data_IF_606235454225
#
_entry.id   IF_606235454225
#
_cell.length_a   1.000
_cell.length_b   1.000
_cell.length_c   1.000
_cell.angle_alpha   90.00
_cell.angle_beta   90.00
_cell.angle_gamma   90.00
#
_symmetry.space_group_name_H-M   'P 1'
#
loop_
_entity.id
_entity.type
_entity.pdbx_description
1 polymer ?
#
# COMPACT_ATOMS: atom_id res chain seq x y z
N UNK A 1 -11.61 0.59 -3.71
CA UNK A 1 -12.78 1.04 -3.93
C UNK A 1 -13.35 0.02 -2.70
N UNK A 2 -14.07 1.00 -1.57
CA UNK A 2 -14.90 0.59 -0.60
C UNK A 2 -15.18 -0.71 -0.57
N UNK A 3 -16.38 -1.00 -1.91
CA UNK A 3 -17.19 -1.82 -1.73
C UNK A 3 -16.15 -3.23 -2.08
N UNK A 4 -15.59 -3.50 -2.90
CA UNK A 4 -14.23 -4.05 -2.93
C UNK A 4 -13.61 -4.56 -1.54
N UNK A 5 -13.73 -3.83 -0.18
CA UNK A 5 -12.89 -4.61 0.74
C UNK A 5 -14.01 -4.65 1.86
N UNK A 6 -15.75 -4.44 1.24
CA UNK A 6 -16.70 -4.43 2.26
C UNK A 6 -16.74 -6.08 1.64
N UNK A 7 -16.74 -6.51 0.53
CA UNK A 7 -16.63 -7.98 -0.40
C UNK A 7 -15.66 -8.73 0.13
N UNK A 8 -14.29 -8.15 0.86
CA UNK A 8 -13.42 -8.90 1.09
C UNK A 8 -14.05 -9.39 2.81
N UNK A 9 -14.29 -8.50 3.47
CA UNK A 9 -14.05 -8.30 4.92
C UNK A 9 -15.69 -9.95 4.92
N UNK A 10 -16.79 -9.67 4.02
CA UNK A 10 -18.03 -10.65 3.97
C UNK A 10 -17.38 -12.14 4.04
N UNK A 11 -16.19 -11.90 2.24
CA UNK A 11 -15.93 -13.15 2.20
C UNK A 11 -14.81 -14.08 3.23
N UNK A 12 -14.43 -12.96 4.31
CA UNK A 12 -13.02 -13.32 5.34
C UNK A 12 -13.77 -13.89 6.17
N UNK A 13 -15.00 -13.41 6.26
CA UNK A 13 -16.09 -13.42 7.63
C UNK A 13 -16.69 -14.98 7.31
N UNK A 14 -17.14 -15.23 6.08
CA UNK A 14 -17.58 -16.43 6.04
C UNK A 14 -16.68 -17.80 6.04
N UNK A 15 -15.68 -17.41 5.44
CA UNK A 15 -14.41 -18.38 5.66
C UNK A 15 -14.34 -19.10 7.33
N UNK A 16 -14.31 -17.71 7.97
CA UNK A 16 -13.72 -18.04 9.24
C UNK A 16 -14.99 -18.57 9.91
N UNK A 17 -16.46 -18.12 9.82
CA UNK A 17 -17.18 -18.75 10.60
C UNK A 17 -17.50 -20.33 9.81
N UNK A 18 -17.84 -20.83 8.79
CA UNK A 18 -16.95 -22.48 7.95
C UNK A 18 -15.93 -23.02 9.09
N UNK A 19 -14.96 -22.28 9.36
CA UNK A 19 -14.39 -23.07 10.48
C UNK A 19 -13.97 -23.23 11.77
N UNK A 20 -15.13 -22.13 12.15
CA UNK A 20 -15.39 -22.19 13.77
C UNK A 20 -16.79 -21.64 14.30
N UNK A 21 -17.39 -22.46 14.49
CA UNK A 21 -18.91 -22.24 14.25
C UNK A 21 -19.46 -21.16 14.95
N UNK A 22 -18.80 -20.43 16.19
CA UNK A 22 -18.96 -19.62 17.10
C UNK A 22 -17.79 -18.02 16.48
N UNK A 23 -17.75 -18.28 15.51
CA UNK A 23 -16.78 -16.99 15.05
C UNK A 23 -17.52 -15.33 15.50
N UNK A 24 -18.65 -15.58 14.99
CA UNK A 24 -19.25 -14.42 15.35
C UNK A 24 -19.77 -13.96 16.58
N UNK A 25 -19.06 -14.87 17.54
CA UNK A 25 -19.53 -14.50 19.04
C UNK A 25 -18.24 -13.72 19.73
N UNK A 26 -16.98 -13.87 19.01
CA UNK A 26 -16.01 -13.48 19.17
C UNK A 26 -15.07 -12.39 18.94
N UNK A 27 -16.60 -11.32 18.36
CA UNK A 27 -16.47 -9.70 18.01
C UNK A 27 -14.94 -9.32 17.00
N UNK A 28 -14.15 -10.19 16.67
CA UNK A 28 -12.83 -9.87 15.65
C UNK A 28 -13.54 -9.61 13.99
N UNK A 29 -12.88 -8.55 14.19
CA UNK A 29 -12.72 -7.51 12.67
C UNK A 29 -11.73 -7.91 11.87
N UNK A 30 -11.83 -8.53 10.58
CA UNK A 30 -11.01 -8.39 9.34
C UNK A 30 -10.07 -6.72 9.43
N UNK A 31 -8.58 -7.32 9.11
CA UNK A 31 -7.65 -6.22 8.98
C UNK A 31 -8.24 -6.20 7.53
N UNK A 32 -8.72 -4.77 7.02
CA UNK A 32 -8.76 -4.71 5.75
C UNK A 32 -8.39 -3.27 5.84
N UNK A 33 -7.68 -2.99 4.41
CA UNK A 33 -7.28 -1.94 4.40
C UNK A 33 -7.47 -1.15 2.78
N UNK A 34 -8.76 -0.21 2.84
CA UNK A 34 -8.89 0.15 1.17
C UNK A 34 -8.06 1.12 0.68
N UNK A 35 -6.70 1.16 -0.22
CA UNK A 35 -6.20 2.31 -0.57
C UNK A 35 -6.86 3.71 -0.89
N UNK A 36 -7.46 4.71 -0.46
CA UNK A 36 -8.32 5.91 -0.86
C UNK A 36 -7.08 7.50 -1.42
N UNK A 37 -7.17 8.04 -2.36
CA UNK A 37 -6.40 9.06 -2.87
C UNK A 37 -6.58 10.09 -1.27
N UNK A 38 -5.55 10.57 -1.39
CA UNK A 38 -5.13 11.83 0.14
C UNK A 38 -4.59 12.62 -0.66
N UNK A 39 -4.65 13.70 -0.74
CA UNK A 39 -4.31 15.50 -1.63
C UNK A 39 -3.81 16.32 -0.45
N UNK A 40 -2.81 16.86 -0.54
CA UNK A 40 -2.38 17.95 0.31
C UNK A 40 -1.91 18.83 -0.95
N UNK A 41 -2.29 20.43 -0.21
CA UNK A 41 -1.08 21.55 -0.83
C UNK A 41 -0.07 21.82 -0.33
N UNK A 42 0.71 22.47 -0.74
CA UNK A 42 2.11 22.78 -0.24
C UNK A 42 1.91 23.51 0.90
N UNK A 43 1.21 24.23 1.08
CA UNK A 43 1.27 24.88 2.13
C UNK A 43 0.18 24.50 3.14
N UNK A 44 -0.62 23.92 3.30
CA UNK A 44 -1.12 22.35 4.52
C UNK A 44 -0.22 21.46 4.51
N UNK A 45 1.09 21.05 4.03
CA UNK A 45 1.31 20.12 3.91
C UNK A 45 3.27 21.16 5.40
N UNK A 46 3.55 22.13 5.27
CA UNK A 46 4.09 22.67 5.61
C UNK A 46 4.00 23.35 7.14
N UNK A 47 2.46 24.22 6.86
CA UNK A 47 1.63 24.73 8.10
C UNK A 47 1.91 23.50 9.28
N UNK A 48 1.09 21.79 8.67
CA UNK A 48 1.39 20.89 9.49
C UNK A 48 2.33 20.38 10.29
N UNK A 49 3.33 20.20 9.03
CA UNK A 49 4.73 19.83 9.48
C UNK A 49 5.22 20.99 10.90
N UNK A 50 4.94 22.15 10.82
CA UNK A 50 5.53 23.19 11.69
C UNK A 50 4.52 23.03 13.11
N UNK A 51 3.52 22.75 13.01
CA UNK A 51 2.24 22.61 14.46
C UNK A 51 2.57 21.23 15.06
N UNK A 52 3.16 20.15 14.17
CA UNK A 52 3.22 18.96 14.71
C UNK A 52 4.62 18.71 15.28
N UNK A 53 5.57 19.31 14.47
CA UNK A 53 7.23 19.59 15.25
C UNK A 53 8.25 19.54 14.12
N UNK A 54 9.42 20.60 14.07
CA UNK A 54 10.13 20.28 12.68
C UNK A 54 11.09 19.25 13.09
N UNK A 55 11.13 18.62 14.36
CA UNK A 55 12.16 17.63 14.34
C UNK A 55 11.84 16.39 13.65
N UNK A 56 11.10 16.19 13.88
CA UNK A 56 10.77 14.63 13.42
C UNK A 56 10.42 14.43 12.18
N UNK A 57 11.72 14.44 11.06
CA UNK A 57 11.53 13.72 10.00
C UNK A 57 10.49 14.43 8.92
N UNK A 58 11.18 15.59 8.54
CA UNK A 58 9.59 16.79 7.85
C UNK A 58 9.83 16.08 6.69
N UNK A 59 11.05 16.01 5.91
CA UNK A 59 11.22 15.70 4.42
C UNK A 59 10.64 14.43 4.49
N UNK A 60 10.67 12.96 5.05
CA UNK A 60 10.46 11.91 4.59
C UNK A 60 9.23 12.03 5.00
N UNK A 61 8.27 12.40 5.81
CA UNK A 61 6.53 12.89 6.44
C UNK A 61 6.11 13.23 5.04
N UNK A 62 6.58 14.70 4.57
CA UNK A 62 6.31 15.39 3.46
C UNK A 62 6.33 14.52 2.26
N UNK A 63 7.08 13.66 1.94
CA UNK A 63 7.37 12.43 0.89
C UNK A 63 6.00 11.55 1.17
N UNK A 64 6.34 10.85 1.99
CA UNK A 64 4.90 9.98 2.84
C UNK A 64 3.56 10.37 1.81
N UNK A 65 3.57 11.39 2.48
CA UNK A 65 2.07 12.32 2.69
C UNK A 65 1.90 12.39 1.05
N UNK A 66 2.29 12.97 0.28
CA UNK A 66 2.46 13.21 -1.08
C UNK A 66 2.50 11.85 -2.21
N UNK A 67 2.87 10.65 -1.56
CA UNK A 67 3.11 9.32 -2.37
C UNK A 67 1.33 8.86 -2.47
N UNK A 68 0.57 8.98 -1.47
CA UNK A 68 -0.42 8.91 -1.28
C UNK A 68 -1.75 9.77 -2.25
N UNK A 69 -1.43 10.67 -2.88
CA UNK A 69 -2.45 11.65 -4.12
C UNK A 69 -3.01 10.25 -4.90
N UNK A 70 -2.47 9.90 -5.37
CA UNK A 70 -3.26 8.83 -6.37
C UNK A 70 -2.93 7.37 -6.01
N UNK A 71 -3.02 6.98 -4.61
CA UNK A 71 -3.39 5.45 -4.05
C UNK A 71 -4.06 4.27 -5.06
N UNK A 72 -5.44 5.39 -5.09
CA UNK A 72 -6.43 4.60 -5.79
C UNK A 72 -6.02 3.49 -7.31
N UNK A 73 -5.27 4.79 -8.06
CA UNK A 73 -4.59 4.21 -9.47
C UNK A 73 -3.19 3.28 -9.21
N UNK A 74 -2.79 3.12 -8.03
CA UNK A 74 -0.92 2.46 -7.85
C UNK A 74 -1.23 1.80 -7.20
N UNK A 75 -2.44 1.30 -6.20
CA UNK A 75 -2.32 0.80 -5.37
C UNK A 75 -1.56 -0.25 -4.64
N UNK A 76 -0.98 -1.18 -4.02
CA UNK A 76 -0.28 -1.61 -3.22
C UNK A 76 0.93 -1.89 -3.99
N UNK A 77 1.41 -1.10 -5.15
CA UNK A 77 2.61 -1.01 -5.48
C UNK A 77 3.31 0.14 -5.31
N UNK A 78 2.71 1.15 -4.80
CA UNK A 78 3.03 2.27 -3.42
C UNK A 78 4.29 1.68 -2.38
N UNK A 79 5.21 1.72 -2.46
CA UNK A 79 6.57 1.96 -1.35
C UNK A 79 6.58 2.75 -1.02
N UNK A 80 5.54 2.93 0.53
CA UNK A 80 6.48 4.00 1.51
C UNK A 80 7.60 4.17 1.86
N UNK A 81 8.57 5.19 1.60
CA UNK A 81 9.74 5.87 1.94
C UNK A 81 9.98 6.10 3.54
N UNK A 82 9.32 6.18 4.08
CA UNK A 82 9.42 6.80 5.83
C UNK A 82 9.76 5.08 6.06
N UNK A 83 10.61 4.81 7.56
CA UNK A 83 11.05 4.10 8.38
C UNK A 83 10.22 4.17 9.77
N UNK A 84 9.85 2.85 10.49
CA UNK A 84 8.86 2.79 11.61
C UNK A 84 7.55 3.70 11.44
N UNK A 85 6.67 3.56 10.86
CA UNK A 85 5.54 4.06 10.65
C UNK A 85 4.69 3.81 11.65
N UNK A 86 4.74 2.71 12.13
CA UNK A 86 3.76 2.38 13.34
C UNK A 86 4.17 3.27 14.27
N UNK A 87 5.05 3.51 14.84
CA UNK A 87 5.48 4.32 15.77
C UNK A 87 5.40 5.87 15.62
N UNK A 88 5.38 6.53 14.52
CA UNK A 88 4.81 7.64 14.20
C UNK A 88 3.66 7.90 13.95
N UNK A 89 3.00 6.78 13.40
CA UNK A 89 1.62 7.06 13.59
C UNK A 89 0.92 6.74 14.86
N UNK A 90 1.48 6.31 15.60
CA UNK A 90 1.06 6.13 16.92
C UNK A 90 1.05 7.52 18.17
N UNK A 91 1.94 8.00 17.63
CA UNK A 91 2.65 8.98 18.41
C UNK A 91 1.69 10.34 17.92
N UNK A 92 1.35 10.40 16.56
CA UNK A 92 0.88 11.18 16.08
C UNK A 92 -0.77 11.14 16.28
N UNK A 93 -1.31 10.19 16.65
CA UNK A 93 -2.99 9.93 17.04
C UNK A 93 -2.79 9.92 18.42
N UNK A 94 -1.96 9.86 19.32
CA UNK A 94 -2.03 10.79 20.76
C UNK A 94 -1.60 12.01 20.80
N UNK A 95 -1.45 12.69 19.61
CA UNK A 95 -1.00 14.18 19.62
C UNK A 95 -2.29 15.15 19.48
N UNK A 96 -2.74 16.23 20.10
CA UNK A 96 -3.47 17.26 20.01
C UNK A 96 -2.75 17.74 19.13
N UNK A 97 -3.15 18.30 18.18
CA UNK A 97 -2.11 19.26 16.89
C UNK A 97 -2.55 21.32 17.30
N UNK A 98 -4.08 21.15 17.79
CA UNK A 98 -4.49 22.64 18.08
C UNK A 98 -5.60 22.35 18.11
N UNK A 99 -6.23 23.56 18.54
CA UNK A 99 -7.71 23.67 18.71
C UNK A 99 -8.63 24.44 17.14
N UNK A 100 -7.56 24.70 16.49
CA UNK A 100 -7.99 25.14 14.43
C UNK A 100 -8.37 23.91 13.77
N UNK A 101 -9.40 24.31 13.17
CA UNK A 101 -10.03 22.94 12.61
C UNK A 101 -9.57 22.60 11.62
N UNK A 102 -8.96 23.69 10.44
CA UNK A 102 -8.22 23.49 9.87
C UNK A 102 -6.92 22.45 9.76
N UNK A 103 -6.58 22.70 10.97
CA UNK A 103 -4.86 21.85 11.48
C UNK A 103 -5.61 20.50 11.54
N UNK A 104 -6.52 20.41 12.12
CA UNK A 104 -7.49 18.90 12.30
C UNK A 104 -7.90 18.54 11.34
N UNK A 105 -8.15 18.96 10.58
CA UNK A 105 -8.62 18.50 9.06
C UNK A 105 -7.45 17.84 8.68
N UNK A 106 -6.37 18.51 8.18
CA UNK A 106 -4.96 18.10 7.58
C UNK A 106 -4.57 16.90 8.07
N UNK A 107 -4.05 16.89 10.03
CA UNK A 107 -4.19 16.00 10.88
C UNK A 107 -4.82 14.59 10.55
N UNK A 108 -6.06 14.50 10.00
CA UNK A 108 -7.24 13.40 10.24
C UNK A 108 -6.71 13.20 8.68
N UNK A 109 -6.18 14.02 7.62
CA UNK A 109 -6.17 12.88 6.50
C UNK A 109 -4.48 12.91 6.60
N UNK A 110 -3.50 13.52 7.57
CA UNK A 110 -2.24 13.29 7.37
C UNK A 110 -2.42 11.30 8.52
N UNK A 111 -3.05 11.26 9.27
CA UNK A 111 -3.06 9.71 10.05
C UNK A 111 -3.70 9.03 9.00
N UNK A 112 -5.02 9.22 8.24
CA UNK A 112 -4.99 8.13 7.35
C UNK A 112 -4.13 7.66 5.97
N UNK A 113 -3.27 8.61 5.94
CA UNK A 113 -2.46 8.52 4.82
C UNK A 113 -1.14 7.21 5.72
N UNK A 114 -0.71 7.85 6.78
CA UNK A 114 -0.41 6.95 8.07
C UNK A 114 -0.74 5.44 7.99
N UNK A 115 -1.70 5.48 8.27
CA UNK A 115 -2.62 4.14 8.61
C UNK A 115 -2.64 3.60 6.91
N UNK A 116 -2.68 3.98 5.83
CA UNK A 116 -2.62 2.84 4.89
C UNK A 116 -0.78 2.35 4.57
N UNK A 117 0.21 3.65 5.01
CA UNK A 117 1.11 3.11 4.61
C UNK A 117 1.68 2.39 6.13
N UNK A 118 0.82 1.83 6.78
CA UNK A 118 1.55 1.41 7.91
C UNK A 118 0.95 -0.35 7.29
N UNK A 119 0.08 -0.64 6.50
CA UNK A 119 -0.49 -1.73 5.75
C UNK A 119 0.71 -1.70 4.58
N UNK A 120 1.36 -1.15 4.00
CA UNK A 120 2.39 -1.30 2.80
C UNK A 120 3.72 -1.52 3.58
N UNK A 121 3.92 -1.52 4.51
CA UNK A 121 5.17 -1.18 4.92
C UNK A 121 5.65 -2.32 5.74
N UNK A 122 5.15 -3.36 6.53
CA UNK A 122 5.52 -4.42 7.51
C UNK A 122 6.04 -5.27 5.88
N UNK A 123 6.53 -6.28 6.80
CA UNK A 123 7.02 -7.78 6.16
C UNK A 123 5.54 -8.96 6.49
N UNK A 124 5.57 -9.61 5.40
CA UNK A 124 4.61 -10.75 6.15
C UNK A 124 4.78 -12.40 5.56
N UNK A 125 4.49 -12.99 6.79
CA UNK A 125 4.78 -14.49 6.75
C UNK A 125 4.22 -15.28 4.91
N UNK A 126 2.85 -14.79 4.89
CA UNK A 126 2.78 -15.23 3.48
C UNK A 126 2.06 -13.91 3.12
N UNK A 127 2.19 -14.02 1.72
CA UNK A 127 1.67 -12.82 0.81
C UNK A 127 0.97 -13.67 -0.69
N UNK A 128 -0.11 -13.62 -0.58
CA UNK A 128 -1.06 -13.93 -1.55
C UNK A 128 -1.76 -12.86 -2.56
N UNK A 129 -1.21 -12.85 -3.92
CA UNK A 129 -2.29 -11.86 -4.65
C UNK A 129 -3.13 -12.74 -5.96
N UNK A 130 -4.00 -12.07 -6.81
CA UNK A 130 -3.88 -12.08 -8.09
C UNK A 130 -4.20 -10.91 -8.56
N UNK A 131 -3.39 -10.48 -8.86
CA UNK A 131 -2.69 -9.08 -9.71
C UNK A 131 -3.51 -9.06 -10.99
N UNK A 132 -4.06 -8.28 -11.67
CA UNK A 132 -4.87 -7.35 -12.38
C UNK A 132 -3.96 -7.46 -14.06
N UNK A 133 -4.23 -8.88 -15.21
CA UNK A 133 -3.75 -9.46 -16.36
C UNK A 133 -3.67 -7.85 -17.13
N UNK A 134 -2.39 -6.71 -17.40
CA UNK A 134 -2.95 -5.60 -17.92
C UNK A 134 -1.38 -5.03 -18.37
N UNK A 135 -1.20 -4.99 -19.61
CA UNK A 135 -0.42 -4.99 -19.99
C UNK A 135 -0.34 -3.06 -20.84
N UNK A 136 0.84 -2.66 -21.00
CA UNK A 136 0.57 -1.33 -21.43
C UNK A 136 -0.16 -0.24 -22.33
N UNK A 137 -0.58 -1.42 -23.13
CA UNK A 137 -1.49 -0.91 -23.61
C UNK A 137 -3.17 -0.90 -22.84
N UNK A 138 -3.19 -1.38 -21.92
CA UNK A 138 -4.36 -1.59 -20.85
C UNK A 138 -4.15 -0.11 -19.70
N UNK A 139 -2.89 -0.26 -19.80
CA UNK A 139 -2.80 1.12 -18.70
C UNK A 139 -3.14 2.10 -19.05
N UNK A 140 -3.35 3.22 -18.24
CA UNK A 140 -3.70 4.80 -18.18
C UNK A 140 -2.33 5.38 -18.36
N UNK A 141 -2.41 6.49 -18.81
CA UNK A 141 -0.94 7.16 -19.30
C UNK A 141 -0.46 7.26 -17.83
N UNK A 142 -0.73 7.45 -17.04
CA UNK A 142 -0.13 7.73 -15.80
C UNK A 142 0.57 6.76 -15.06
N UNK A 143 -0.14 5.74 -14.54
CA UNK A 143 0.05 4.56 -14.27
C UNK A 143 1.51 3.83 -15.14
N UNK A 144 1.33 4.16 -16.30
CA UNK A 144 2.20 3.85 -17.16
C UNK A 144 3.31 4.26 -17.04
N UNK A 145 2.97 5.58 -16.91
CA UNK A 145 4.44 6.49 -16.44
C UNK A 145 5.21 6.43 -15.07
N UNK A 146 4.31 6.20 -14.33
CA UNK A 146 5.03 6.27 -12.85
C UNK A 146 4.90 4.49 -12.79
N UNK A 147 4.89 3.69 -13.77
CA UNK A 147 5.84 2.22 -13.68
C UNK A 147 6.98 2.12 -14.19
N UNK A 148 7.19 2.72 -14.98
CA UNK A 148 8.40 3.18 -15.59
C UNK A 148 9.53 3.87 -14.85
N UNK A 149 8.95 4.65 -14.04
CA UNK A 149 10.04 5.45 -12.78
C UNK A 149 10.24 4.29 -11.56
N UNK A 150 9.11 3.49 -11.21
CA UNK A 150 9.49 2.80 -9.75
C UNK A 150 9.04 1.81 -10.55
N UNK A 151 9.27 0.61 -11.45
CA UNK A 151 8.99 -0.57 -11.51
C UNK A 151 9.53 -0.91 -13.18
N UNK A 152 11.02 0.09 -13.58
CA UNK A 152 11.54 -0.03 -14.75
C UNK A 152 11.71 -1.36 -15.47
N UNK A 153 12.19 -2.39 -14.30
CA UNK A 153 12.62 -3.87 -15.03
C UNK A 153 11.50 -4.25 -15.36
N UNK A 154 10.15 -4.50 -15.00
CA UNK A 154 8.91 -5.13 -15.30
C UNK A 154 7.90 -3.97 -15.23
N UNK A 155 8.02 -2.93 -15.88
CA UNK A 155 6.78 -2.44 -16.25
C UNK A 155 6.51 -2.48 -17.68
N UNK A 156 6.25 -3.64 -18.37
CA UNK A 156 5.71 -4.26 -19.33
C UNK A 156 4.04 -4.43 -19.14
N UNK A 157 4.00 -5.00 -17.62
CA UNK A 157 2.53 -5.63 -17.28
C UNK A 157 2.61 -5.67 -16.06
N UNK A 158 1.44 -5.20 -15.53
CA UNK A 158 1.18 -4.54 -13.86
C UNK A 158 0.91 -5.91 -13.53
N UNK A 159 0.62 -6.75 -13.37
CA UNK A 159 0.93 -8.12 -13.11
C UNK A 159 2.90 -8.30 -12.41
N UNK A 160 3.54 -8.17 -12.96
CA UNK A 160 5.03 -8.48 -12.89
C UNK A 160 5.13 -7.42 -11.88
N UNK A 161 4.95 -6.57 -12.13
CA UNK A 161 4.78 -5.42 -10.69
C UNK A 161 4.65 -5.44 -9.31
N UNK A 162 3.26 -6.31 -9.66
CA UNK A 162 2.94 -6.86 -8.47
C UNK A 162 3.59 -7.91 -7.73
N UNK A 163 4.07 -9.23 -8.80
CA UNK A 163 5.04 -10.19 -8.23
C UNK A 163 6.56 -9.26 -7.71
N UNK A 164 7.17 -8.61 -8.04
CA UNK A 164 8.03 -7.79 -7.39
C UNK A 164 7.42 -7.53 -6.28
N UNK A 165 7.08 -6.45 -6.17
CA UNK A 165 6.45 -5.85 -4.54
C UNK A 165 5.80 -6.98 -4.02
N UNK A 166 5.26 -7.60 -3.85
CA UNK A 166 4.68 -8.68 -3.37
C UNK A 166 5.70 -9.43 -2.62
N UNK A 167 6.80 -9.49 -3.06
CA UNK A 167 8.21 -10.33 -2.82
C UNK A 167 8.92 -9.25 -1.65
N UNK A 168 9.00 -8.02 -2.50
CA UNK A 168 9.00 -7.34 -1.06
C UNK A 168 8.27 -6.97 0.18
N UNK A 169 7.31 -7.52 -0.38
CA UNK A 169 6.48 -7.22 1.69
C UNK A 169 6.21 -8.91 2.01
N UNK A 170 7.23 -9.83 1.58
CA UNK A 170 7.30 -11.26 2.56
C UNK A 170 8.75 -11.32 2.74
N UNK A 171 8.76 -11.89 4.27
CA UNK A 171 9.65 -11.93 4.97
C UNK A 171 10.26 -12.94 4.45
N UNK A 172 11.73 -13.12 4.74
CA UNK A 172 12.89 -13.70 4.31
C UNK A 172 12.09 -15.19 4.75
N UNK A 173 12.56 -16.47 3.54
CA UNK A 173 11.29 -17.33 3.98
C UNK A 173 10.27 -17.36 3.86
N UNK A 174 9.51 -16.77 4.07
CA UNK A 174 7.67 -15.92 3.81
C UNK A 174 7.33 -16.79 2.04
N UNK A 175 5.75 -17.01 2.28
CA UNK A 175 5.45 -18.09 1.12
C UNK A 175 4.38 -17.24 0.43
N UNK A 176 5.01 -17.24 -0.87
CA UNK A 176 4.01 -16.45 -1.78
C UNK A 176 3.41 -17.19 -2.75
N UNK A 177 1.94 -16.70 -2.64
CA UNK A 177 1.12 -17.18 -3.86
C UNK A 177 0.67 -16.68 -4.62
N UNK A 178 0.47 -16.60 -5.92
CA UNK A 178 -0.05 -15.87 -7.52
C UNK A 178 -0.86 -16.72 -8.35
N UNK A 179 -1.78 -15.79 -8.85
CA UNK A 179 -2.32 -16.14 -10.15
C UNK A 179 -1.75 -15.34 -11.12
N UNK A 180 -1.00 -15.55 -12.32
CA UNK A 180 -0.07 -14.80 -12.88
C UNK A 180 -0.40 -15.94 -14.10
N UNK A 181 -0.41 -15.14 -15.65
CA UNK A 181 -0.23 -15.67 -16.64
C UNK A 181 1.31 -16.72 -17.00
N UNK A 182 1.16 -17.75 -17.30
CA UNK A 182 2.87 -18.42 -17.50
C UNK A 182 3.52 -18.14 -18.61
N UNK A 183 3.13 -17.35 -19.47
CA UNK A 183 4.22 -16.50 -20.10
C UNK A 183 5.14 -15.56 -19.93
N UNK A 184 5.56 -15.63 -18.24
CA UNK A 184 6.44 -14.59 -18.01
C UNK A 184 7.50 -15.42 -17.70
N UNK A 185 7.21 -16.99 -17.45
CA UNK A 185 8.28 -18.28 -17.48
C UNK A 185 9.30 -18.26 -18.98
N UNK A 186 8.69 -17.92 -20.07
CA UNK A 186 9.05 -18.18 -21.51
C UNK A 186 9.58 -16.62 -22.12
N UNK A 187 8.68 -16.06 -22.13
CA UNK A 187 9.21 -14.83 -23.10
C UNK A 187 10.36 -13.84 -22.52
N UNK A 188 10.65 -13.85 -23.56
CA UNK A 188 12.34 -12.42 -23.37
C UNK A 188 11.93 -11.72 -22.83
N UNK A 189 10.67 -10.60 -22.90
CA UNK A 189 10.28 -9.92 -22.31
C UNK A 189 10.43 -9.86 -20.34
N UNK A 190 10.27 -10.88 -19.90
CA UNK A 190 10.00 -11.11 -18.36
C UNK A 190 11.59 -11.50 -17.69
N UNK A 191 12.77 -11.65 -18.88
CA UNK A 191 14.01 -11.90 -18.46
C UNK A 191 14.60 -11.48 -17.48
N UNK A 192 13.97 -10.22 -17.23
CA UNK A 192 14.64 -9.46 -15.75
C UNK A 192 14.06 -10.12 -14.66
N UNK A 193 12.71 -9.93 -14.58
CA UNK A 193 11.68 -10.89 -13.67
C UNK A 193 12.22 -12.27 -13.22
N UNK A 194 12.28 -12.95 -14.29
CA UNK A 194 12.99 -14.40 -13.66
C UNK A 194 14.42 -14.39 -13.28
N UNK A 195 15.27 -12.98 -13.20
CA UNK A 195 16.31 -13.07 -12.88
C UNK A 195 16.55 -13.16 -11.45
N UNK A 196 15.39 -11.25 -11.10
CA UNK A 196 15.25 -11.38 -9.81
C UNK A 196 14.76 -12.47 -9.02
N UNK A 197 13.88 -13.39 -9.34
CA UNK A 197 13.44 -14.47 -8.61
C UNK A 197 14.58 -15.81 -8.43
N UNK A 198 15.38 -15.75 -9.35
CA UNK A 198 16.79 -16.55 -9.60
C UNK A 198 17.67 -16.14 -8.06
N UNK A 199 17.51 -14.74 -8.22
CA UNK A 199 18.60 -14.16 -7.16
C UNK A 199 18.30 -13.96 -5.60
N UNK A 200 17.09 -14.51 -5.57
CA UNK A 200 16.06 -14.01 -3.99
C UNK A 200 16.34 -15.59 -3.17
#
# INVERSE_FOLDING_TARGET
DERAGELAAFALFMKAREKYRRFFKKNIQPNICVLENVTFENHEVRSYLDAVNPDLFTMELSTLLNQFKEADNFGSLIRPELTNISDLLRLLDEKKVSDDMFLQDIHQRALKVLNQADYLSPKYHVVVANPPYMGGKGMNSRLGTWLKDNYSDVKSDLFSAFMVRNTELSLQKGQLGFMSPFVWMFLSSYKKLRKFFINK
#
